data_IF_448774029396
#
_entry.id   IF_448774029396
#
_cell.length_a   1.000
_cell.length_b   1.000
_cell.length_c   1.000
_cell.angle_alpha   90.00
_cell.angle_beta   90.00
_cell.angle_gamma   90.00
#
_symmetry.space_group_name_H-M   'P 1'
#
loop_
_entity.id
_entity.type
_entity.pdbx_description
1 polymer ?
#
# COMPACT_ATOMS: atom_id res chain seq x y z
N UNK A 1 -42.22 32.32 -71.36
CA UNK A 1 -41.15 32.20 -71.83
C UNK A 1 -40.40 32.94 -70.97
N UNK A 2 -39.27 32.61 -70.96
CA UNK A 2 -38.02 32.46 -70.84
C UNK A 2 -36.96 31.49 -69.41
N UNK A 3 -36.24 30.39 -69.41
CA UNK A 3 -36.00 29.55 -68.34
C UNK A 3 -34.84 30.05 -67.74
N UNK A 4 -35.04 29.61 -66.49
CA UNK A 4 -33.76 30.05 -65.45
C UNK A 4 -32.81 28.95 -64.79
N UNK A 5 -31.98 28.71 -65.26
CA UNK A 5 -30.87 27.86 -64.72
C UNK A 5 -30.60 27.77 -63.17
N UNK A 6 -30.69 26.75 -62.88
CA UNK A 6 -30.08 26.76 -61.39
C UNK A 6 -28.68 25.67 -61.27
N UNK A 7 -27.65 26.99 -60.36
CA UNK A 7 -26.70 26.38 -59.90
C UNK A 7 -26.38 25.60 -59.23
N UNK A 8 -25.33 24.79 -59.47
CA UNK A 8 -24.46 23.06 -58.96
C UNK A 8 -23.91 23.55 -57.86
N UNK A 9 -25.34 22.15 -56.63
CA UNK A 9 -24.59 22.26 -55.21
C UNK A 9 -23.30 21.81 -55.48
N UNK A 10 -22.46 22.32 -54.62
CA UNK A 10 -20.94 21.69 -54.36
C UNK A 10 -20.79 20.75 -52.77
N UNK A 11 -20.76 19.29 -53.45
CA UNK A 11 -20.83 18.35 -52.28
C UNK A 11 -19.82 18.34 -51.78
N UNK A 12 -19.81 18.95 -50.01
CA UNK A 12 -19.24 18.79 -49.07
C UNK A 12 -18.03 17.79 -48.72
N UNK A 13 -17.20 17.51 -49.07
CA UNK A 13 -16.24 16.55 -49.32
C UNK A 13 -16.67 15.91 -47.32
N UNK A 14 -17.36 14.70 -47.68
CA UNK A 14 -16.83 13.63 -46.67
C UNK A 14 -15.58 13.13 -46.46
N UNK A 15 -15.18 13.62 -45.20
CA UNK A 15 -13.85 12.86 -44.75
C UNK A 15 -14.07 11.58 -44.84
N UNK A 16 -13.24 10.38 -45.08
CA UNK A 16 -13.22 8.88 -45.31
C UNK A 16 -12.95 8.08 -43.97
N UNK A 17 -13.95 7.42 -43.88
CA UNK A 17 -13.94 6.55 -42.61
C UNK A 17 -12.70 5.95 -42.13
N UNK A 18 -11.68 6.30 -43.10
CA UNK A 18 -10.13 5.36 -42.74
C UNK A 18 -9.76 6.55 -42.23
N UNK A 19 -9.93 8.05 -42.24
CA UNK A 19 -9.13 9.42 -42.21
C UNK A 19 -10.27 9.90 -40.65
N UNK A 20 -10.98 8.66 -40.23
CA UNK A 20 -12.01 9.51 -39.16
C UNK A 20 -11.05 8.47 -38.10
N UNK A 21 -10.99 6.82 -38.16
CA UNK A 21 -10.46 5.57 -37.12
C UNK A 21 -8.58 6.54 -36.99
N UNK A 22 -7.70 6.91 -37.93
CA UNK A 22 -6.93 7.77 -37.70
C UNK A 22 -6.56 8.70 -36.80
N UNK A 23 -7.85 9.78 -37.05
CA UNK A 23 -8.01 10.68 -35.95
C UNK A 23 -8.44 10.26 -34.66
N UNK A 24 -9.39 9.34 -34.51
CA UNK A 24 -9.90 8.40 -33.26
C UNK A 24 -8.56 7.64 -32.29
N UNK A 25 -7.81 7.11 -33.71
CA UNK A 25 -6.74 6.07 -32.75
C UNK A 25 -5.51 7.76 -32.36
N UNK A 26 -5.63 9.00 -32.69
CA UNK A 26 -4.23 9.39 -32.59
C UNK A 26 -5.10 10.20 -31.58
N UNK A 27 -6.05 10.67 -31.48
CA UNK A 27 -6.78 11.09 -29.98
C UNK A 27 -7.00 10.17 -28.86
N UNK A 28 -6.98 8.92 -29.06
CA UNK A 28 -7.09 7.90 -27.63
C UNK A 28 -5.55 7.98 -27.30
N UNK A 29 -4.46 7.77 -28.20
CA UNK A 29 -3.51 7.87 -27.63
C UNK A 29 -2.47 8.87 -27.05
N UNK A 30 -3.04 9.91 -27.61
CA UNK A 30 -2.61 11.94 -27.18
C UNK A 30 -3.35 11.73 -25.86
N UNK A 31 -4.59 11.39 -25.33
CA UNK A 31 -5.40 11.01 -24.37
C UNK A 31 -4.89 10.18 -23.31
N UNK A 32 -4.01 8.86 -23.77
CA UNK A 32 -3.14 8.21 -22.79
C UNK A 32 -2.34 8.48 -22.52
N UNK A 33 -1.34 9.88 -22.74
CA UNK A 33 -0.29 10.26 -22.85
C UNK A 33 -0.28 11.51 -22.27
N UNK A 34 -1.16 11.82 -21.57
CA UNK A 34 -1.41 13.02 -20.41
C UNK A 34 -2.42 12.52 -19.69
N UNK A 35 -1.19 11.52 -18.65
CA UNK A 35 -1.92 11.48 -17.46
C UNK A 35 -1.85 12.60 -16.61
N UNK A 36 -2.63 13.29 -16.00
CA UNK A 36 -2.71 14.40 -15.18
C UNK A 36 -1.61 13.95 -13.92
N UNK A 37 -0.23 15.14 -14.58
CA UNK A 37 0.26 14.63 -12.88
C UNK A 37 -0.66 15.04 -11.79
N UNK A 38 -1.66 14.55 -11.01
CA UNK A 38 -1.97 14.41 -9.83
C UNK A 38 -0.98 15.22 -8.78
N UNK A 39 -1.09 16.38 -8.50
CA UNK A 39 -0.38 16.96 -7.43
C UNK A 39 -0.80 16.15 -5.92
N UNK A 40 -0.52 15.29 -5.80
CA UNK A 40 -1.26 14.60 -4.86
C UNK A 40 -0.51 15.23 -3.67
N UNK A 41 -1.22 16.10 -2.63
CA UNK A 41 -1.18 16.34 -1.40
C UNK A 41 0.12 15.50 -0.98
N UNK A 42 1.36 15.13 0.19
CA UNK A 42 1.89 14.53 0.77
C UNK A 42 1.19 13.34 1.10
N UNK A 43 1.50 12.22 0.75
CA UNK A 43 0.43 11.02 0.54
C UNK A 43 1.33 9.94 1.63
N UNK A 44 0.72 8.92 2.91
CA UNK A 44 1.39 8.20 2.98
C UNK A 44 0.01 6.94 2.61
N UNK A 45 1.09 6.13 2.22
CA UNK A 45 0.00 4.61 1.81
C UNK A 45 0.49 3.70 2.82
N UNK A 46 0.08 3.06 3.83
CA UNK A 46 0.40 1.89 4.83
C UNK A 46 -0.10 0.88 4.45
N UNK A 47 0.71 0.17 4.14
CA UNK A 47 0.41 -1.81 3.98
C UNK A 47 0.35 -2.97 4.48
N UNK A 48 -0.75 -3.00 5.40
CA UNK A 48 -0.54 -4.04 6.76
C UNK A 48 -1.15 -5.16 6.22
N UNK A 49 -0.62 -6.81 6.13
CA UNK A 49 -0.59 -7.94 5.47
C UNK A 49 -0.54 -9.38 6.69
N UNK A 50 -1.39 -10.00 5.95
CA UNK A 50 -1.47 -11.30 6.40
C UNK A 50 0.22 -12.06 5.91
N UNK A 51 0.62 -12.79 6.50
CA UNK A 51 2.04 -13.57 5.86
C UNK A 51 1.57 -14.50 4.45
N UNK A 52 2.53 -14.54 3.53
CA UNK A 52 1.87 -15.08 2.37
C UNK A 52 1.14 -13.93 1.21
N UNK A 53 0.98 -12.92 1.47
CA UNK A 53 -0.04 -11.60 0.56
C UNK A 53 0.46 -10.79 -0.39
N UNK A 54 1.98 -11.62 -0.01
CA UNK A 54 2.90 -10.67 -1.14
C UNK A 54 2.72 -9.38 -1.24
N UNK A 55 2.95 -8.52 -0.06
CA UNK A 55 2.41 -7.05 0.29
C UNK A 55 4.17 -6.19 -0.12
N UNK A 56 5.71 -6.64 -0.12
CA UNK A 56 6.32 -6.39 -0.37
C UNK A 56 6.18 -5.85 -2.28
N UNK A 57 5.72 -6.75 -3.28
CA UNK A 57 5.46 -7.01 -4.64
C UNK A 57 4.64 -5.74 -5.25
N UNK A 58 3.16 -6.05 -4.03
CA UNK A 58 2.27 -4.44 -4.18
C UNK A 58 2.84 -3.60 -3.96
N UNK A 59 3.51 -3.44 -3.12
CA UNK A 59 4.52 -2.04 -2.65
C UNK A 59 5.28 -1.70 -3.56
N UNK A 60 6.16 -2.32 -3.96
CA UNK A 60 6.89 -2.10 -5.33
C UNK A 60 6.15 -1.57 -6.50
N UNK A 61 5.14 -2.28 -7.13
CA UNK A 61 4.13 -1.92 -7.88
C UNK A 61 3.57 0.05 -7.73
N UNK A 62 3.16 -0.29 -6.22
CA UNK A 62 2.78 1.55 -6.04
C UNK A 62 3.89 2.47 -6.08
N UNK A 63 5.23 2.16 -5.75
CA UNK A 63 6.14 2.73 -5.34
C UNK A 63 6.71 3.26 -6.97
N UNK A 64 6.65 2.43 -7.87
CA UNK A 64 7.08 2.66 -9.24
C UNK A 64 6.25 3.39 -9.65
N UNK A 65 4.80 2.98 -9.53
CA UNK A 65 3.43 4.08 -10.12
C UNK A 65 4.09 5.63 -9.59
N UNK A 66 3.89 5.51 -8.07
CA UNK A 66 4.10 6.97 -7.68
C UNK A 66 5.24 7.69 -7.70
N UNK A 67 6.00 7.47 -7.95
CA UNK A 67 7.32 7.43 -8.07
C UNK A 67 7.95 7.69 -6.20
N UNK A 68 7.59 7.82 -5.62
CA UNK A 68 7.75 7.39 -3.69
C UNK A 68 8.37 6.26 -3.15
N UNK A 69 9.07 6.42 -2.37
CA UNK A 69 9.89 5.43 -1.61
C UNK A 69 9.01 4.28 -1.14
N UNK A 70 9.49 3.23 -1.09
CA UNK A 70 8.82 2.17 -0.16
C UNK A 70 9.59 1.67 1.02
N UNK A 71 8.92 1.57 2.32
CA UNK A 71 9.81 1.52 3.54
C UNK A 71 9.28 0.24 4.11
N UNK A 72 9.89 -0.86 3.95
CA UNK A 72 10.01 -2.22 4.22
C UNK A 72 10.98 -1.90 6.35
N UNK A 73 10.71 -3.02 7.08
CA UNK A 73 11.35 -2.96 8.12
C UNK A 73 13.27 -2.53 8.28
N UNK A 74 13.69 -3.21 7.57
CA UNK A 74 15.05 -3.23 6.93
C UNK A 74 15.19 -1.40 6.60
N UNK A 75 14.67 -1.41 5.57
CA UNK A 75 14.94 0.24 5.34
C UNK A 75 14.64 1.36 5.97
N UNK A 76 13.29 0.80 6.75
CA UNK A 76 13.51 1.98 8.16
C UNK A 76 14.31 1.63 9.33
N UNK A 77 14.90 0.27 9.77
CA UNK A 77 16.10 0.44 10.62
C UNK A 77 17.57 0.74 10.11
N UNK A 78 17.78 1.11 8.92
CA UNK A 78 18.70 1.79 8.14
C UNK A 78 18.89 3.47 8.00
N UNK A 79 17.33 3.53 7.71
CA UNK A 79 17.10 5.43 8.20
C UNK A 79 16.85 5.60 9.60
N UNK A 80 16.46 4.88 10.67
CA UNK A 80 16.56 4.98 12.34
C UNK A 80 18.43 5.01 12.53
N UNK A 81 19.33 4.12 12.21
CA UNK A 81 20.89 4.37 12.42
C UNK A 81 21.39 5.33 11.86
N UNK A 82 20.97 6.10 10.60
CA UNK A 82 21.36 7.28 10.10
C UNK A 82 21.01 8.07 11.21
N UNK A 83 19.78 8.42 11.80
CA UNK A 83 19.28 9.21 12.43
C UNK A 83 19.72 9.07 14.03
N UNK A 84 20.65 8.25 14.35
CA UNK A 84 21.34 7.87 15.73
C UNK A 84 19.78 7.62 16.44
N UNK A 85 18.70 7.19 16.24
CA UNK A 85 18.11 6.66 17.33
C UNK A 85 17.41 5.55 17.02
N UNK A 86 18.55 4.16 16.44
CA UNK A 86 18.30 3.41 16.13
C UNK A 86 18.13 1.79 17.29
N UNK A 87 18.97 2.21 18.18
CA UNK A 87 18.90 1.86 19.46
C UNK A 87 17.95 1.86 20.76
N UNK A 88 17.41 3.22 20.40
CA UNK A 88 15.71 3.53 21.07
C UNK A 88 14.78 2.80 21.01
N UNK A 89 14.84 2.11 19.42
CA UNK A 89 13.35 1.64 18.40
C UNK A 89 13.89 0.22 18.28
N UNK A 90 14.94 -0.05 18.85
CA UNK A 90 15.79 -1.83 17.98
C UNK A 90 14.07 -2.58 18.94
N UNK A 91 13.44 -2.39 19.70
CA UNK A 91 12.17 -2.66 20.37
C UNK A 91 10.74 -3.05 19.13
N UNK A 92 10.91 -2.26 18.79
CA UNK A 92 10.34 -1.44 17.92
C UNK A 92 10.04 -1.93 16.97
N UNK A 93 11.46 -2.25 15.60
CA UNK A 93 11.50 -2.75 14.87
C UNK A 93 11.85 -4.95 14.76
N UNK A 94 11.84 -5.11 16.08
CA UNK A 94 12.19 -6.39 16.40
C UNK A 94 10.40 -6.99 16.55
N UNK A 95 10.02 -8.12 15.44
CA UNK A 95 8.80 -8.85 15.90
C UNK A 95 8.83 -10.07 16.81
N UNK A 96 9.64 -9.76 17.47
CA UNK A 96 10.14 -10.72 18.84
C UNK A 96 8.52 -11.10 19.50
N UNK A 97 8.21 -12.20 20.04
CA UNK A 97 7.18 -12.17 20.88
C UNK A 97 7.69 -11.30 22.06
N UNK A 98 6.28 -10.51 21.95
CA UNK A 98 6.56 -9.33 22.96
C UNK A 98 7.08 -10.10 24.43
N UNK A 99 6.85 -11.39 24.88
CA UNK A 99 6.82 -11.96 26.02
C UNK A 99 7.36 -11.98 27.11
N UNK A 100 8.72 -11.21 26.89
CA UNK A 100 9.79 -11.28 27.75
C UNK A 100 9.97 -9.81 28.39
N UNK A 101 9.85 -8.56 27.22
CA UNK A 101 9.63 -7.23 27.63
C UNK A 101 8.28 -6.75 28.14
N UNK A 102 7.08 -7.44 27.61
CA UNK A 102 5.89 -7.38 28.30
C UNK A 102 5.23 -7.84 29.59
N UNK A 103 6.19 -9.07 30.15
CA UNK A 103 6.25 -9.17 31.26
C UNK A 103 6.23 -8.39 32.12
N UNK A 104 7.28 -7.69 31.90
CA UNK A 104 8.05 -6.62 32.95
C UNK A 104 7.25 -5.56 32.87
N UNK A 105 6.17 -5.03 31.17
CA UNK A 105 5.66 -3.85 31.43
C UNK A 105 3.92 -3.78 31.33
N UNK A 106 3.95 -5.15 31.39
CA UNK A 106 2.38 -5.76 31.11
C UNK A 106 1.12 -5.54 33.15
N UNK A 107 2.14 -5.02 33.91
CA UNK A 107 1.58 -4.84 35.02
C UNK A 107 1.55 -3.18 35.07
N UNK A 108 1.40 -2.66 34.41
CA UNK A 108 1.26 -1.30 34.61
C UNK A 108 1.16 -0.29 33.06
N UNK A 109 -0.38 -0.14 33.18
CA UNK A 109 -1.08 0.23 31.83
C UNK A 109 -0.72 1.59 31.24
N UNK A 110 -0.24 2.65 32.70
CA UNK A 110 0.24 3.79 32.31
C UNK A 110 1.83 3.73 31.52
N UNK A 111 2.42 2.70 32.05
CA UNK A 111 3.34 2.61 31.32
C UNK A 111 3.84 2.27 29.59
N UNK A 112 2.79 1.29 29.47
CA UNK A 112 2.54 1.16 27.71
C UNK A 112 1.84 2.22 27.02
N UNK A 113 1.24 3.07 27.70
CA UNK A 113 0.66 4.66 26.78
C UNK A 113 2.11 5.23 26.63
N UNK A 114 2.61 5.82 27.59
CA UNK A 114 3.97 6.53 27.41
C UNK A 114 4.80 5.45 26.43
N UNK A 115 5.22 4.67 26.44
CA UNK A 115 6.09 3.19 25.53
C UNK A 115 5.29 3.70 24.11
N UNK A 116 4.41 3.55 23.91
CA UNK A 116 3.45 3.89 22.69
C UNK A 116 3.82 4.62 21.89
N UNK A 117 3.26 5.85 22.91
CA UNK A 117 3.47 7.26 22.44
C UNK A 117 4.98 7.57 22.14
N UNK A 118 5.83 7.53 22.71
CA UNK A 118 7.27 7.37 22.41
C UNK A 118 7.35 6.98 20.99
N UNK A 119 7.31 5.92 20.82
CA UNK A 119 7.35 4.89 19.61
C UNK A 119 6.70 6.07 18.00
N UNK A 120 5.38 5.74 18.44
CA UNK A 120 4.88 6.97 17.81
C UNK A 120 5.45 7.82 16.96
N UNK A 121 5.77 9.10 18.28
CA UNK A 121 6.61 10.40 18.05
C UNK A 121 7.78 10.34 17.33
N UNK A 122 8.90 8.91 17.31
CA UNK A 122 9.71 8.81 17.13
C UNK A 122 10.02 8.58 15.69
N UNK A 123 8.54 7.39 15.34
CA UNK A 123 8.68 7.06 13.66
C UNK A 123 7.99 8.17 13.10
N UNK A 124 6.64 8.81 13.34
CA UNK A 124 6.01 9.85 12.96
C UNK A 124 7.44 11.24 12.23
N UNK A 125 8.22 11.19 13.43
CA UNK A 125 9.84 12.35 13.50
C UNK A 125 10.58 11.54 12.03
N UNK A 126 10.71 10.37 12.53
CA UNK A 126 11.23 9.73 11.07
C UNK A 126 11.41 9.72 9.71
N UNK A 127 9.80 9.88 9.40
CA UNK A 127 9.03 9.54 8.11
C UNK A 127 8.88 11.85 7.99
N UNK A 128 8.68 11.98 8.58
CA UNK A 128 8.46 13.55 8.67
C UNK A 128 7.60 13.80 7.74
N UNK A 129 7.04 14.76 6.83
CA UNK A 129 6.51 14.85 5.53
C UNK A 129 6.67 14.22 4.45
N UNK A 130 7.38 13.17 4.22
CA UNK A 130 8.00 12.78 3.21
C UNK A 130 6.73 12.08 2.18
N UNK A 131 6.19 11.94 1.24
CA UNK A 131 5.44 11.11 0.47
C UNK A 131 6.15 9.70 0.55
N UNK A 132 5.40 8.89 0.77
CA UNK A 132 6.12 7.08 0.95
C UNK A 132 5.04 6.22 1.48
N UNK A 133 5.49 4.68 1.07
CA UNK A 133 4.77 3.66 1.60
C UNK A 133 4.99 2.68 2.50
N UNK A 134 4.75 2.39 3.79
CA UNK A 134 5.29 1.78 4.47
C UNK A 134 4.43 0.72 4.76
N UNK A 135 5.30 -0.50 4.74
CA UNK A 135 5.16 -1.61 5.30
C UNK A 135 4.71 -2.30 6.42
N UNK A 136 3.71 -2.63 7.33
CA UNK A 136 3.31 -2.90 8.64
C UNK A 136 4.04 -1.68 9.36
N UNK A 137 4.25 -1.89 10.62
CA UNK A 137 4.89 -1.16 11.98
C UNK A 137 3.63 -0.66 12.26
N UNK A 138 2.45 -0.85 12.49
CA UNK A 138 0.70 -0.17 12.78
C UNK A 138 1.39 1.17 11.95
N UNK A 139 1.50 1.11 10.67
CA UNK A 139 1.48 2.31 9.98
C UNK A 139 -0.14 3.22 9.90
N UNK A 140 -1.14 2.22 9.90
CA UNK A 140 -1.95 2.52 9.54
C UNK A 140 -2.84 3.31 11.22
N UNK A 141 -1.76 2.95 12.06
CA UNK A 141 -2.58 3.71 13.75
C UNK A 141 -1.36 5.06 14.19
N UNK A 142 -0.17 4.67 13.32
CA UNK A 142 1.03 5.68 13.76
C UNK A 142 0.20 6.61 13.03
N UNK A 143 0.26 6.92 11.98
CA UNK A 143 -0.20 8.18 10.48
C UNK A 143 -1.73 8.53 10.77
N UNK A 144 -2.86 7.68 11.63
CA UNK A 144 -4.19 8.00 11.94
C UNK A 144 -4.63 9.16 12.09
N UNK A 145 -3.73 10.39 12.47
CA UNK A 145 -4.53 12.00 12.52
C UNK A 145 -3.62 12.58 11.28
N UNK A 146 -3.46 11.93 10.31
CA UNK A 146 -3.45 12.78 9.01
C UNK A 146 -4.27 12.65 7.95
N UNK A 147 -4.60 13.46 7.24
CA UNK A 147 -5.72 13.05 6.27
C UNK A 147 -5.39 12.89 4.82
N UNK A 148 -4.06 12.79 4.83
CA UNK A 148 -3.48 12.39 3.26
C UNK A 148 -3.24 10.67 3.57
N UNK A 149 -3.56 10.44 4.64
CA UNK A 149 -3.27 8.32 4.96
C UNK A 149 -4.03 7.62 4.19
N UNK A 150 -3.64 6.94 3.19
CA UNK A 150 -4.51 5.61 2.89
C UNK A 150 -3.83 4.59 3.65
N UNK A 151 -4.79 3.89 4.08
CA UNK A 151 -4.68 2.58 4.97
C UNK A 151 -5.04 1.44 4.37
N UNK A 152 -4.24 -0.14 4.00
CA UNK A 152 -5.04 -1.03 3.55
C UNK A 152 -4.27 -2.37 4.58
N UNK A 153 -4.99 -3.15 4.13
CA UNK A 153 -5.09 -4.62 4.58
C UNK A 153 -4.71 -5.49 3.68
N UNK A 154 -4.01 -6.31 3.19
CA UNK A 154 -3.73 -7.57 2.21
C UNK A 154 -4.38 -9.10 3.31
N UNK A 155 -5.47 -9.38 2.58
CA UNK A 155 -5.18 -10.73 3.34
C UNK A 155 -5.66 -12.12 1.69
N UNK A 156 -6.04 -13.09 2.33
CA UNK A 156 -6.02 -14.56 1.44
C UNK A 156 -6.23 -15.70 1.94
N UNK A 157 -6.99 -16.25 1.36
CA UNK A 157 -7.08 -17.48 2.23
C UNK A 157 -5.61 -18.65 2.42
N UNK A 158 -5.79 -18.95 3.80
CA UNK A 158 -4.50 -19.79 4.41
C UNK A 158 -3.97 -20.85 3.15
N UNK A 159 -4.43 -21.65 2.21
CA UNK A 159 -4.14 -22.23 1.78
C UNK A 159 -3.29 -21.84 0.71
N UNK A 160 -3.48 -20.46 0.01
CA UNK A 160 -3.13 -19.84 -1.24
C UNK A 160 -1.66 -19.04 -0.05
N UNK A 161 -1.80 -18.75 0.57
CA UNK A 161 -0.94 -17.79 1.83
C UNK A 161 -0.06 -18.95 1.71
N UNK A 162 0.41 -20.22 2.11
CA UNK A 162 0.94 -21.16 2.56
C UNK A 162 2.01 -21.20 1.24
N UNK A 163 1.37 -21.46 -0.06
CA UNK A 163 1.79 -21.91 -1.43
C UNK A 163 3.06 -20.56 -1.37
N UNK A 164 2.37 -19.35 -1.19
CA UNK A 164 3.00 -18.08 -1.62
C UNK A 164 4.03 -18.05 -0.50
N UNK A 165 4.05 -18.18 0.49
CA UNK A 165 5.46 -18.59 1.66
C UNK A 165 6.69 -19.41 1.18
N UNK A 166 6.23 -20.14 1.16
CA UNK A 166 7.20 -21.88 0.69
C UNK A 166 7.88 -21.15 -0.83
N UNK A 167 6.88 -20.89 -1.68
CA UNK A 167 7.96 -20.39 -3.11
C UNK A 167 8.87 -18.75 -2.45
N UNK A 168 8.53 -17.76 -1.79
CA UNK A 168 9.01 -17.00 -1.14
C UNK A 168 10.16 -17.19 -0.44
N UNK A 169 9.84 -18.06 0.20
CA UNK A 169 11.02 -18.00 1.60
C UNK A 169 11.96 -19.64 1.35
N UNK A 170 11.59 -20.82 -0.07
CA UNK A 170 11.94 -21.39 -0.04
C UNK A 170 12.15 -22.44 0.58
N UNK A 171 10.87 -22.87 1.55
CA UNK A 171 10.33 -23.80 2.46
C UNK A 171 9.25 -24.79 1.75
N UNK A 172 9.56 -26.06 2.15
CA UNK A 172 8.40 -26.88 2.10
C UNK A 172 7.35 -26.76 2.57
N UNK A 173 5.84 -27.18 2.29
CA UNK A 173 4.76 -26.93 2.31
C UNK A 173 3.83 -26.88 3.53
N UNK A 174 4.93 -27.82 4.39
CA UNK A 174 4.39 -28.09 6.41
C UNK A 174 5.46 -27.57 7.29
N UNK A 175 6.54 -26.35 6.60
CA UNK A 175 7.36 -25.40 6.95
C UNK A 175 7.08 -24.21 7.21
N UNK A 176 6.14 -23.96 5.45
CA UNK A 176 5.24 -22.66 5.24
C UNK A 176 4.32 -22.45 6.04
N UNK A 177 3.87 -23.57 6.63
CA UNK A 177 2.48 -23.61 6.79
C UNK A 177 2.66 -23.30 8.65
N UNK A 178 3.48 -23.38 9.19
CA UNK A 178 4.27 -23.04 10.62
C UNK A 178 4.80 -22.26 10.70
N UNK A 179 5.16 -21.21 9.42
CA UNK A 179 6.01 -20.18 8.75
C UNK A 179 4.55 -19.39 9.15
N UNK A 180 3.73 -19.41 8.49
CA UNK A 180 2.61 -18.51 7.65
C UNK A 180 2.00 -18.12 9.55
N UNK A 181 2.04 -19.46 10.24
CA UNK A 181 1.48 -19.19 11.60
C UNK A 181 1.68 -18.24 12.46
N UNK A 182 3.01 -18.91 12.64
CA UNK A 182 4.09 -18.02 13.73
C UNK A 182 4.03 -16.40 13.36
N UNK A 183 4.47 -16.86 11.89
CA UNK A 183 4.50 -15.00 11.67
C UNK A 183 3.36 -14.36 12.06
N UNK A 184 2.01 -14.71 11.34
CA UNK A 184 1.12 -14.24 11.93
C UNK A 184 0.30 -13.91 13.10
N UNK A 185 0.82 -14.55 13.86
CA UNK A 185 0.74 -14.56 15.12
C UNK A 185 1.08 -13.32 15.76
N UNK A 186 2.86 -13.34 15.71
CA UNK A 186 3.47 -12.49 16.24
C UNK A 186 3.22 -11.06 16.05
N UNK A 187 2.47 -10.73 14.68
CA UNK A 187 1.78 -9.67 13.94
C UNK A 187 0.66 -9.35 14.68
N UNK A 188 -0.32 -10.11 15.06
CA UNK A 188 -1.19 -10.21 16.07
C UNK A 188 -0.87 -9.57 17.33
N UNK A 189 0.16 -10.06 18.02
CA UNK A 189 0.64 -9.76 19.56
C UNK A 189 1.12 -8.48 19.43
N UNK A 190 1.97 -8.15 18.23
CA UNK A 190 2.60 -7.10 17.76
C UNK A 190 1.73 -5.77 17.89
N UNK A 191 0.88 -5.79 16.59
CA UNK A 191 -0.48 -4.87 16.66
C UNK A 191 -1.14 -4.50 17.96
N UNK A 192 -1.56 -5.92 18.74
CA UNK A 192 -2.01 -5.24 20.08
C UNK A 192 -1.81 -4.43 21.09
N UNK A 193 -0.29 -4.77 20.91
CA UNK A 193 0.53 -4.31 21.71
C UNK A 193 0.99 -2.78 21.56
N UNK A 194 1.26 -2.02 20.35
CA UNK A 194 1.52 -1.01 20.04
C UNK A 194 0.66 -0.13 19.64
N UNK A 195 -0.80 -0.98 19.48
CA UNK A 195 -2.03 -0.61 19.35
C UNK A 195 -3.10 -0.47 20.16
N UNK A 196 -3.43 -1.15 21.07
CA UNK A 196 -4.63 -1.42 21.67
C UNK A 196 -5.52 -2.28 20.58
N UNK A 197 -5.81 -2.47 19.43
CA UNK A 197 -6.56 -2.17 18.01
C UNK A 197 -6.25 -4.11 18.00
N UNK A 198 -7.38 -4.70 17.74
CA UNK A 198 -7.57 -5.93 16.49
C UNK A 198 -7.19 -5.54 15.00
N UNK A 199 -5.85 -6.44 14.85
CA UNK A 199 -5.14 -6.76 13.39
C UNK A 199 -6.04 -7.54 12.66
N UNK A 200 -5.79 -6.49 11.22
CA UNK A 200 -6.94 -6.87 10.40
C UNK A 200 -8.59 -7.00 10.70
N UNK A 201 -8.77 -5.58 11.59
CA UNK A 201 -9.87 -5.42 11.89
C UNK A 201 -10.59 -4.46 10.56
N UNK A 202 -11.37 -4.76 9.61
CA UNK A 202 -11.87 -4.01 8.56
C UNK A 202 -12.10 -2.75 8.76
N UNK A 203 -12.40 -2.07 9.61
CA UNK A 203 -13.01 -0.76 10.10
C UNK A 203 -11.61 -0.07 10.44
N UNK A 204 -10.55 -0.54 10.59
CA UNK A 204 -9.39 -0.01 10.53
C UNK A 204 -8.56 0.64 9.34
N UNK A 205 -8.96 0.05 8.40
CA UNK A 205 -8.37 -0.14 6.98
C UNK A 205 -9.68 0.85 5.69
N UNK A 206 -9.05 1.89 4.84
CA UNK A 206 -9.82 2.54 4.03
C UNK A 206 -9.93 1.10 2.68
N UNK A 207 -9.13 -0.02 2.76
CA UNK A 207 -9.44 -1.02 2.17
C UNK A 207 -8.74 -2.42 2.14
N UNK A 208 -9.53 -3.54 2.04
CA UNK A 208 -8.69 -5.27 2.29
C UNK A 208 -9.49 -5.18 1.06
N UNK A 209 -8.31 -6.01 0.51
CA UNK A 209 -7.95 -6.89 -0.40
C UNK A 209 -7.50 -8.73 -0.36
N UNK A 210 -7.85 -8.99 -0.97
CA UNK A 210 -7.83 -10.68 -1.29
C UNK A 210 -6.88 -10.53 -1.88
N UNK A 211 -5.41 -10.49 -1.80
CA UNK A 211 -4.34 -10.49 -2.73
C UNK A 211 -3.98 -11.91 -3.29
N UNK A 212 -4.30 -12.29 -2.82
CA UNK A 212 -3.97 -14.02 -2.87
C UNK A 212 -4.74 -14.38 -4.24
N UNK A 213 -5.83 -13.84 -4.71
CA UNK A 213 -7.39 -14.66 -5.34
C UNK A 213 -7.00 -13.41 -6.38
N UNK A 214 -6.68 -12.02 -6.28
CA UNK A 214 -6.14 -11.20 -7.74
C UNK A 214 -4.92 -11.06 -8.00
N UNK A 215 -3.91 -11.70 -7.35
CA UNK A 215 -2.28 -11.02 -7.69
C UNK A 215 -1.81 -9.84 -7.12
N UNK A 216 -0.73 -9.51 -7.76
CA UNK A 216 -0.20 -8.35 -7.30
C UNK A 216 -0.56 -7.07 -8.38
N UNK A 217 -0.10 -7.48 -9.45
CA UNK A 217 -0.85 -6.57 -9.85
C UNK A 217 -1.87 -5.99 -10.26
N UNK A 218 -3.20 -6.74 -10.10
CA UNK A 218 -4.52 -6.54 -10.05
C UNK A 218 -4.85 -5.23 -8.93
N UNK A 219 -4.38 -6.08 -7.70
CA UNK A 219 -4.09 -5.63 -6.54
C UNK A 219 -3.85 -3.96 -6.15
N UNK A 220 -2.80 -3.64 -6.91
CA UNK A 220 -1.89 -2.33 -7.05
C UNK A 220 -3.20 -1.64 -8.17
N UNK A 221 -3.19 -2.01 -8.87
CA UNK A 221 -4.38 -1.05 -9.64
C UNK A 221 -5.72 -1.04 -8.98
N UNK A 222 -6.00 -1.94 -8.11
CA UNK A 222 -7.49 -1.77 -7.23
C UNK A 222 -6.86 -0.41 -6.30
N UNK A 223 -5.39 -0.41 -5.93
CA UNK A 223 -5.25 0.36 -4.60
C UNK A 223 -5.42 1.84 -5.61
N UNK A 224 -4.60 1.86 -6.45
CA UNK A 224 -3.96 3.26 -7.63
C UNK A 224 -5.46 3.80 -7.66
N UNK A 225 -6.53 2.74 -8.42
CA UNK A 225 -8.22 3.42 -8.42
C UNK A 225 -8.82 3.77 -7.49
N UNK A 226 -8.56 3.29 -6.20
CA UNK A 226 -9.23 3.69 -4.73
C UNK A 226 -8.41 5.43 -4.82
N UNK A 227 -7.54 4.81 -4.96
CA UNK A 227 -6.20 6.56 -4.39
C UNK A 227 -6.69 7.56 -5.49
N UNK A 228 -7.08 7.42 -6.77
CA UNK A 228 -7.98 8.60 -7.58
C UNK A 228 -9.07 9.08 -7.47
N UNK A 229 -9.50 8.12 -6.66
CA UNK A 229 -11.14 8.49 -6.08
C UNK A 229 -11.33 9.42 -4.96
N UNK A 230 -10.52 9.44 -4.12
CA UNK A 230 -10.41 10.29 -3.24
C UNK A 230 -9.97 11.93 -2.94
#
# INVERSE_FOLDING_TARGET
MVCGVAPSGKTAGGMSLLNRIDVYEKTVRAQQLVQPIVKLNIMIITIARQCGCRALHVGEILSRHYGIPLYTRKSLMAKADKMGILDEMTSFFEERPVDELMSAISEFPFERTAVREKFRSAFMKMIGNEDCIIIGRCGNFIFRDREDLVTIFLHGKLSDRIVNAAEEENLSLAEAEDFVHTTDDCRVAYHSFYTGLSWGYAPEYDICIDTCRLGTEKTAAIIENYISNL
#
